data_IF_244639618477
#
_entry.id   IF_244639618477
#
_cell.length_a   1.000
_cell.length_b   1.000
_cell.length_c   1.000
_cell.angle_alpha   90.00
_cell.angle_beta   90.00
_cell.angle_gamma   90.00
#
_symmetry.space_group_name_H-M   'P 1'
#
loop_
_entity.id
_entity.type
_entity.pdbx_description
1 polymer ?
#
# COMPACT_ATOMS: atom_id res chain seq x y z
N UNK A 1 4.70 2.54 2.98
CA UNK A 1 3.83 3.92 3.82
C UNK A 1 4.72 4.76 3.92
N UNK A 2 6.11 4.65 4.67
CA UNK A 2 6.60 5.20 5.30
C UNK A 2 7.32 6.79 4.47
N UNK A 3 7.90 6.25 3.29
CA UNK A 3 8.20 7.32 2.57
C UNK A 3 7.25 8.21 1.99
N UNK A 4 5.93 7.16 1.36
CA UNK A 4 5.50 8.31 0.48
C UNK A 4 4.35 9.67 1.81
N UNK A 5 4.75 8.96 3.52
CA UNK A 5 4.12 9.76 3.83
C UNK A 5 4.76 11.24 4.55
N UNK A 6 6.08 10.92 4.07
CA UNK A 6 6.93 12.70 3.75
C UNK A 6 6.33 13.34 2.83
N UNK A 7 5.45 13.30 2.16
CA UNK A 7 4.61 14.24 1.30
C UNK A 7 3.96 15.07 2.07
N UNK A 8 3.12 14.10 2.96
CA UNK A 8 2.12 14.94 3.78
C UNK A 8 2.89 15.32 5.06
N UNK A 9 3.68 15.24 5.55
CA UNK A 9 4.55 15.78 6.59
C UNK A 9 5.51 16.67 5.93
N UNK A 10 5.86 17.21 4.45
CA UNK A 10 6.09 18.65 3.80
C UNK A 10 4.97 19.08 3.18
N UNK A 11 3.72 18.89 3.76
CA UNK A 11 2.62 19.77 3.83
C UNK A 11 1.71 19.40 2.60
N UNK A 12 1.35 18.02 1.75
CA UNK A 12 0.78 17.88 0.62
C UNK A 12 -0.58 17.22 1.61
N UNK A 13 -1.98 17.64 1.32
CA UNK A 13 -2.96 17.40 2.06
C UNK A 13 -4.01 16.47 1.22
N UNK A 14 -3.36 15.86 0.44
CA UNK A 14 -3.88 14.68 -0.43
C UNK A 14 -4.86 15.20 -1.85
N UNK A 15 -5.63 14.77 -2.60
CA UNK A 15 -6.47 13.24 -2.62
C UNK A 15 -4.43 12.82 -2.94
N UNK A 16 -4.36 11.67 -2.09
CA UNK A 16 -2.74 10.92 -2.84
C UNK A 16 -3.42 10.06 -4.60
N UNK A 17 -1.91 9.95 -5.03
CA UNK A 17 -1.64 9.08 -5.69
C UNK A 17 -2.27 7.64 -6.03
N UNK A 18 -3.72 7.68 -7.03
CA UNK A 18 -3.87 6.27 -6.95
C UNK A 18 -3.26 4.57 -6.99
N UNK A 19 -2.24 4.72 -7.47
CA UNK A 19 -1.55 3.66 -7.71
C UNK A 19 -0.47 3.61 -6.11
N UNK A 20 -1.02 4.11 -5.33
CA UNK A 20 0.15 3.83 -4.24
C UNK A 20 -0.59 3.20 -3.20
N UNK A 21 -0.38 2.33 -3.25
CA UNK A 21 -1.71 1.14 -2.73
C UNK A 21 -1.17 1.34 -1.16
N UNK A 22 -0.10 2.26 -0.49
CA UNK A 22 -0.08 2.42 0.48
C UNK A 22 -0.76 3.37 1.21
N UNK A 23 -1.81 3.86 0.58
CA UNK A 23 -2.48 5.35 0.41
C UNK A 23 -3.28 4.66 1.68
N UNK A 24 -3.87 3.35 2.54
CA UNK A 24 -4.64 3.35 3.94
C UNK A 24 -4.20 3.92 4.72
N UNK A 25 -2.82 3.36 4.76
CA UNK A 25 -1.68 3.94 6.09
C UNK A 25 -1.31 5.08 5.98
N UNK A 26 -1.66 5.70 4.69
CA UNK A 26 -1.49 7.58 4.89
C UNK A 26 -2.15 7.85 5.07
N UNK A 27 -3.50 7.77 4.99
CA UNK A 27 -4.89 7.72 5.50
C UNK A 27 -5.10 7.69 7.08
N UNK A 28 -4.87 6.68 7.41
CA UNK A 28 -5.26 6.05 8.97
C UNK A 28 -4.21 7.42 9.56
N UNK A 29 -2.86 7.35 9.05
CA UNK A 29 -1.59 8.21 9.70
C UNK A 29 -2.52 9.70 9.96
N UNK A 30 -3.04 9.95 8.74
CA UNK A 30 -3.31 12.03 8.54
C UNK A 30 -4.56 12.29 8.52
N UNK A 31 -5.32 11.39 8.49
CA UNK A 31 -6.84 11.47 8.38
C UNK A 31 -6.78 12.16 6.78
N UNK A 32 -5.86 12.27 5.84
CA UNK A 32 -6.57 13.35 4.51
C UNK A 32 -6.56 12.27 4.05
N UNK A 33 -7.54 12.74 2.55
CA UNK A 33 -8.26 12.02 1.35
C UNK A 33 -7.27 11.44 0.63
N UNK A 34 -7.40 10.21 -0.11
CA UNK A 34 -6.70 9.05 -0.92
C UNK A 34 -7.35 8.76 -1.81
N UNK A 35 -6.73 8.92 -3.33
CA UNK A 35 -6.98 7.87 -4.59
C UNK A 35 -6.68 6.65 -4.38
N UNK A 36 -7.69 5.45 -4.76
CA UNK A 36 -7.55 4.05 -4.85
C UNK A 36 -7.47 3.42 -6.24
N UNK A 37 -7.09 2.46 -6.63
CA UNK A 37 -7.46 1.76 -7.88
C UNK A 37 -7.19 0.25 -7.21
N UNK A 38 -8.23 -0.50 -8.32
CA UNK A 38 -8.56 -2.28 -8.26
C UNK A 38 -9.06 -2.68 -8.88
N UNK A 39 -10.40 -3.61 -9.01
CA UNK A 39 -10.51 -3.98 -10.18
C UNK A 39 -11.50 -3.51 -11.38
N UNK A 40 -11.62 -2.50 -11.36
CA UNK A 40 -11.75 -1.06 -12.46
C UNK A 40 -10.53 -0.93 -13.00
N UNK A 41 -9.64 -1.13 -12.27
CA UNK A 41 -7.89 -0.99 -13.11
C UNK A 41 -7.23 -2.01 -14.01
N UNK A 42 -8.35 -2.89 -14.08
CA UNK A 42 -7.38 -4.39 -14.39
C UNK A 42 -7.52 -3.85 -16.16
N UNK A 43 -8.00 -2.65 -16.86
CA UNK A 43 -7.18 -2.42 -17.96
C UNK A 43 -5.62 -1.68 -17.73
N UNK A 44 -5.51 -1.35 -16.71
CA UNK A 44 -3.89 -0.85 -16.57
C UNK A 44 -2.48 -2.22 -16.55
N UNK A 45 -3.44 -2.89 -15.04
CA UNK A 45 -2.56 -4.07 -14.90
C UNK A 45 -3.47 -5.07 -13.62
N UNK A 46 -2.43 -6.05 -13.65
CA UNK A 46 -3.15 -7.13 -12.85
C UNK A 46 -3.03 -7.03 -11.55
N UNK A 47 -3.83 -7.39 -10.66
CA UNK A 47 -3.64 -7.14 -8.91
C UNK A 47 -4.03 -8.06 -8.19
N UNK A 48 -3.94 -8.65 -6.60
CA UNK A 48 -4.20 -9.44 -6.21
C UNK A 48 -5.25 -8.88 -5.13
N UNK A 49 -5.50 -7.26 -5.31
CA UNK A 49 -6.19 -6.57 -4.06
C UNK A 49 -7.15 -5.64 -5.26
N UNK A 50 -7.76 -6.34 -5.44
CA UNK A 50 -9.07 -6.01 -6.66
C UNK A 50 -10.22 -5.06 -5.78
N UNK A 51 -11.08 -5.62 -4.81
CA UNK A 51 -11.95 -5.59 -4.55
C UNK A 51 -11.42 -4.70 -3.02
N UNK A 52 -10.41 -5.12 -2.13
CA UNK A 52 -10.27 -4.59 -1.27
C UNK A 52 -9.46 -3.03 -1.09
N UNK A 53 -8.77 -2.64 -1.88
CA UNK A 53 -8.56 -1.18 -2.63
C UNK A 53 -9.74 -0.51 -2.31
N UNK A 54 -11.09 -1.26 -2.55
CA UNK A 54 -12.39 -0.11 -2.73
C UNK A 54 -12.65 -0.07 -0.78
N UNK A 55 -12.16 -0.44 0.00
CA UNK A 55 -12.05 -0.70 1.32
C UNK A 55 -12.86 1.00 2.29
N UNK A 56 -11.62 1.97 1.74
CA UNK A 56 -11.47 3.05 2.10
C UNK A 56 -10.78 4.40 1.23
N UNK A 57 -11.00 4.32 -0.14
CA UNK A 57 -10.92 5.27 -0.75
C UNK A 57 -11.73 6.44 -1.07
N UNK A 58 -11.02 7.21 -0.96
CA UNK A 58 -12.24 9.03 -1.38
C UNK A 58 -12.11 8.88 -2.68
N UNK A 59 -10.96 8.33 -3.68
CA UNK A 59 -11.11 8.65 -5.03
C UNK A 59 -10.96 7.24 -5.81
N UNK A 60 -11.09 7.29 -6.82
CA UNK A 60 -11.64 5.87 -7.13
C UNK A 60 -11.05 5.98 -8.70
N UNK A 61 -9.88 5.19 -9.27
CA UNK A 61 -9.30 5.25 -10.75
C UNK A 61 -9.14 4.41 -11.03
N UNK A 62 -9.06 3.85 -12.47
CA UNK A 62 -8.92 3.32 -13.22
C UNK A 62 -7.48 2.40 -13.99
N UNK A 63 -6.11 3.63 -12.83
CA UNK A 63 -4.80 3.64 -13.52
C UNK A 63 -5.10 4.53 -15.09
N UNK A 64 -5.06 3.74 -15.92
CA UNK A 64 -4.05 4.32 -17.45
C UNK A 64 -5.55 3.11 -18.17
N UNK A 65 -5.74 3.64 -19.46
CA UNK A 65 -5.81 3.57 -20.73
C UNK A 65 -6.15 3.92 -21.69
N UNK A 66 -5.50 3.28 -22.83
CA UNK A 66 -5.68 3.96 -24.24
C UNK A 66 -6.67 4.10 -24.70
N UNK A 67 -7.02 5.16 -25.84
CA UNK A 67 -8.10 5.86 -26.11
C UNK A 67 -8.49 5.17 -27.14
N UNK A 68 -8.77 3.82 -27.25
CA UNK A 68 -8.93 2.98 -28.38
C UNK A 68 -10.27 2.53 -28.61
N UNK A 69 -11.18 2.10 -29.73
CA UNK A 69 -12.61 1.95 -29.57
C UNK A 69 -12.84 0.88 -29.31
N UNK A 70 -13.78 0.65 -28.45
CA UNK A 70 -14.22 -0.56 -28.08
C UNK A 70 -16.10 -0.53 -28.45
N UNK A 71 -16.70 -1.55 -28.64
CA UNK A 71 -17.93 -1.76 -28.73
C UNK A 71 -18.95 -1.04 -28.25
N UNK A 72 -18.61 -0.38 -26.74
CA UNK A 72 -19.21 0.62 -26.01
C UNK A 72 -18.91 1.61 -26.08
N UNK A 73 -18.38 2.17 -27.17
CA UNK A 73 -17.36 3.72 -26.90
C UNK A 73 -15.53 3.35 -27.22
N UNK A 74 -15.63 4.77 -26.76
CA UNK A 74 -13.62 4.73 -26.09
C UNK A 74 -13.86 4.05 -25.27
N UNK A 75 -12.48 3.83 -24.92
CA UNK A 75 -12.14 2.15 -23.88
C UNK A 75 -12.65 3.78 -22.57
N UNK A 76 -11.64 4.89 -22.59
CA UNK A 76 -11.91 5.90 -21.46
C UNK A 76 -13.20 6.20 -20.98
N UNK A 77 -14.26 6.14 -22.01
CA UNK A 77 -15.46 6.50 -21.77
C UNK A 77 -16.26 5.28 -20.55
N UNK A 78 -15.75 4.17 -21.40
CA UNK A 78 -16.44 2.68 -21.16
C UNK A 78 -15.36 2.92 -19.61
N UNK A 79 -14.16 2.81 -19.62
CA UNK A 79 -13.50 2.84 -17.85
C UNK A 79 -14.26 3.84 -17.10
N UNK A 80 -15.04 5.06 -17.58
CA UNK A 80 -15.48 5.93 -16.79
C UNK A 80 -16.81 5.45 -16.33
N UNK A 81 -17.22 4.87 -17.30
CA UNK A 81 -18.96 4.27 -16.38
C UNK A 81 -18.68 3.34 -15.70
N UNK A 82 -17.43 2.58 -15.69
CA UNK A 82 -17.80 1.43 -14.73
C UNK A 82 -17.14 2.17 -13.36
N UNK A 83 -16.18 3.13 -13.25
CA UNK A 83 -16.02 3.88 -12.08
C UNK A 83 -17.15 5.00 -11.47
N UNK A 84 -18.00 5.14 -12.47
CA UNK A 84 -19.07 5.87 -11.96
C UNK A 84 -20.17 4.60 -11.57
N UNK A 85 -20.19 3.88 -12.07
CA UNK A 85 -21.02 2.64 -11.26
C UNK A 85 -20.40 2.11 -9.57
N UNK A 86 -19.33 1.76 -9.63
CA UNK A 86 -18.59 1.28 -8.06
C UNK A 86 -18.44 2.57 -7.25
N UNK A 87 -18.44 3.52 -7.30
CA UNK A 87 -18.39 5.25 -7.05
C UNK A 87 -20.48 5.49 -6.31
N UNK A 88 -20.93 4.95 -6.91
CA UNK A 88 -22.48 5.03 -6.87
C UNK A 88 -23.01 4.24 -5.89
N UNK A 89 -22.33 2.94 -5.79
CA UNK A 89 -22.71 1.85 -4.94
C UNK A 89 -21.62 2.56 -3.83
N UNK A 90 -20.75 3.11 -3.51
CA UNK A 90 -19.84 3.35 -2.10
C UNK A 90 -20.54 4.55 -1.34
N UNK A 91 -21.38 5.69 -2.70
CA UNK A 91 -21.85 6.24 -2.47
C UNK A 91 -23.79 6.07 -1.35
N UNK A 92 -24.19 4.94 -2.13
CA UNK A 92 -25.41 4.40 -1.88
C UNK A 92 -24.85 3.87 -0.35
N UNK A 93 -23.85 2.84 0.03
CA UNK A 93 -23.91 2.50 1.27
C UNK A 93 -23.31 3.57 2.28
N UNK A 94 -23.28 4.73 1.68
CA UNK A 94 -22.73 5.76 2.37
C UNK A 94 -23.58 6.34 3.22
N UNK A 95 -25.21 6.56 2.64
CA UNK A 95 -25.94 7.17 2.95
C UNK A 95 -27.18 6.72 3.75
N UNK A 96 -26.52 4.89 3.92
CA UNK A 96 -27.32 4.21 4.71
C UNK A 96 -26.40 4.78 6.21
N UNK A 97 -25.82 5.55 6.64
CA UNK A 97 -25.08 5.38 7.64
C UNK A 97 -24.07 4.40 8.13
N UNK A 98 -23.85 4.47 9.13
CA UNK A 98 -21.88 3.48 9.32
C UNK A 98 -22.23 2.21 9.44
N UNK A 99 -23.59 1.88 9.46
CA UNK A 99 -23.42 -0.16 9.16
C UNK A 99 -23.44 0.23 7.63
N UNK A 100 -24.15 0.75 6.53
CA UNK A 100 -24.20 0.63 5.24
C UNK A 100 -22.59 0.41 5.12
N UNK A 101 -21.89 1.97 5.40
CA UNK A 101 -20.25 1.98 5.49
C UNK A 101 -19.42 0.51 5.59
N UNK A 102 -19.48 0.27 6.88
CA UNK A 102 -18.71 -0.61 7.52
C UNK A 102 -18.96 -2.16 6.63
N UNK A 103 -20.80 -2.11 6.35
CA UNK A 103 -20.78 -3.56 5.89
C UNK A 103 -20.56 -3.61 4.74
N UNK A 104 -20.40 -2.57 3.27
CA UNK A 104 -19.90 -2.54 2.13
C UNK A 104 -18.47 -3.14 2.29
N UNK A 105 -17.63 -2.01 3.19
CA UNK A 105 -16.11 -1.97 3.29
C UNK A 105 -15.62 -3.69 3.90
N UNK A 106 -16.65 -4.16 4.63
CA UNK A 106 -15.95 -4.85 5.37
C UNK A 106 -16.30 -6.50 3.83
N UNK A 107 -17.24 -6.53 3.44
CA UNK A 107 -17.45 -7.29 2.05
C UNK A 107 -16.19 -7.37 1.33
N UNK A 108 -15.72 -6.16 0.70
CA UNK A 108 -14.30 -6.03 0.16
C UNK A 108 -13.57 -6.29 0.52
N UNK A 109 -12.98 -5.88 1.93
CA UNK A 109 -12.07 -6.52 2.60
C UNK A 109 -11.23 -8.18 3.03
N UNK A 110 -13.05 -8.93 3.18
CA UNK A 110 -13.26 -10.48 3.03
C UNK A 110 -12.88 -10.97 2.01
N UNK A 111 -13.51 -10.30 0.78
CA UNK A 111 -13.35 -10.84 -0.37
C UNK A 111 -12.19 -11.45 -1.10
N UNK A 112 -11.21 -10.80 -0.61
CA UNK A 112 -9.51 -10.71 -1.14
C UNK A 112 -8.43 -10.73 -0.34
N UNK A 113 -8.92 -10.57 1.35
CA UNK A 113 -7.57 -10.45 2.39
C UNK A 113 -7.56 -11.90 2.48
N UNK A 114 -7.65 -12.62 2.64
CA UNK A 114 -7.26 -14.31 2.31
C UNK A 114 -6.70 -15.21 1.29
N UNK A 115 -6.63 -14.07 0.16
CA UNK A 115 -6.24 -14.89 -1.33
C UNK A 115 -4.76 -14.69 -1.20
N UNK A 116 -4.07 -13.52 -1.24
CA UNK A 116 -2.72 -12.49 -1.00
C UNK A 116 -1.99 -12.24 0.16
N UNK A 117 -0.84 -12.51 0.49
CA UNK A 117 -0.36 -11.60 1.46
C UNK A 117 -0.45 -9.68 1.20
N UNK A 118 -0.46 -9.44 -0.02
CA UNK A 118 -0.67 -8.23 0.07
C UNK A 118 -2.01 -7.47 0.39
N UNK A 119 -3.08 -8.67 -0.46
CA UNK A 119 -4.39 -8.26 0.43
C UNK A 119 -4.23 -8.25 1.98
N UNK A 120 -3.77 -9.00 2.83
CA UNK A 120 -3.90 -9.24 4.39
C UNK A 120 -3.52 -7.95 4.73
N UNK A 121 -2.94 -7.25 4.39
CA UNK A 121 -2.17 -5.99 4.84
C UNK A 121 -2.97 -5.04 4.48
N UNK A 122 -3.85 -4.92 3.96
CA UNK A 122 -4.69 -3.78 3.47
C UNK A 122 -5.73 -3.87 4.24
N UNK A 123 -6.38 -5.39 4.91
CA UNK A 123 -7.03 -5.12 5.87
C UNK A 123 -7.15 -4.04 6.55
N UNK A 124 -8.78 -3.15 6.90
CA UNK A 124 -8.80 -2.16 7.44
C UNK A 124 -8.32 -2.02 9.03
N UNK A 125 -8.54 -2.89 9.67
CA UNK A 125 -7.88 -3.43 11.37
C UNK A 125 -6.26 -3.03 11.46
N UNK A 126 -5.72 -4.21 10.20
CA UNK A 126 -4.53 -4.70 10.48
C UNK A 126 -3.55 -3.10 9.90
N UNK A 127 -4.31 -2.65 8.71
CA UNK A 127 -3.45 -0.69 8.54
C UNK A 127 -3.94 -0.05 9.69
N UNK A 128 -5.05 0.10 10.04
CA UNK A 128 -4.57 0.81 11.88
C UNK A 128 -3.91 0.31 12.72
N UNK A 129 -3.73 -1.00 12.63
CA UNK A 129 -2.60 -1.49 13.71
C UNK A 129 -1.47 -1.07 13.26
N UNK A 130 -0.75 -1.43 12.44
CA UNK A 130 0.69 -1.19 11.57
C UNK A 130 0.72 0.46 11.46
N UNK A 131 0.21 1.07 11.04
CA UNK A 131 0.00 2.17 11.40
C UNK A 131 0.36 3.02 12.65
N UNK A 132 0.06 2.41 13.45
CA UNK A 132 0.55 3.28 14.70
C UNK A 132 1.53 2.71 15.15
N UNK A 133 2.02 1.56 14.80
CA UNK A 133 3.41 0.66 15.38
C UNK A 133 4.28 1.91 14.58
N UNK A 134 4.33 1.90 13.46
CA UNK A 134 5.10 2.90 12.25
C UNK A 134 4.87 4.36 13.00
N UNK A 135 4.10 5.24 13.33
CA UNK A 135 4.35 6.33 13.75
C UNK A 135 4.91 6.53 15.08
N UNK A 136 5.21 5.27 15.89
CA UNK A 136 5.70 5.37 16.89
C UNK A 136 7.13 5.66 17.08
N UNK A 137 7.74 5.31 15.70
CA UNK A 137 8.96 5.37 15.92
C UNK A 137 9.70 6.80 15.53
N UNK A 138 10.99 7.45 15.94
CA UNK A 138 11.02 8.78 15.68
C UNK A 138 11.61 9.19 14.76
N UNK A 139 12.19 8.27 13.73
CA UNK A 139 12.82 8.82 12.37
C UNK A 139 12.61 7.91 10.89
N UNK A 140 12.35 8.69 10.01
CA UNK A 140 12.42 8.02 9.00
C UNK A 140 12.87 6.38 8.50
N UNK A 141 14.02 6.68 8.74
CA UNK A 141 14.64 5.47 8.99
C UNK A 141 14.37 4.25 9.72
N UNK A 142 14.01 4.56 11.07
CA UNK A 142 13.26 3.58 12.47
C UNK A 142 11.78 3.20 11.72
N UNK A 143 10.97 4.29 11.13
CA UNK A 143 9.29 4.01 11.01
C UNK A 143 9.65 3.06 9.41
N UNK A 144 10.21 3.11 8.78
CA UNK A 144 10.83 1.92 7.70
C UNK A 144 10.93 0.76 8.04
N UNK A 145 11.96 0.57 8.88
CA UNK A 145 12.64 -0.30 9.67
C UNK A 145 11.38 -1.63 10.20
N UNK A 146 10.55 -0.28 11.38
CA UNK A 146 9.05 -0.99 12.35
C UNK A 146 8.05 -1.58 11.17
N UNK A 147 8.39 -0.99 10.05
CA UNK A 147 7.45 -1.78 8.72
C UNK A 147 7.39 -2.65 8.90
N UNK A 148 8.48 -2.91 7.74
CA UNK A 148 8.98 -4.17 7.66
C UNK A 148 8.62 -5.16 8.87
N UNK A 149 9.47 -5.06 9.88
CA UNK A 149 9.10 -5.96 11.26
C UNK A 149 7.76 -6.07 11.09
N UNK A 150 6.95 -5.14 11.68
CA UNK A 150 5.63 -5.22 12.35
C UNK A 150 4.49 -5.93 10.82
N UNK A 151 5.00 -5.95 9.53
CA UNK A 151 4.37 -6.30 8.37
C UNK A 151 4.59 -8.15 8.67
N UNK A 152 5.80 -8.16 8.48
CA UNK A 152 6.24 -9.56 8.34
C UNK A 152 6.15 -10.20 9.81
N UNK A 153 5.71 -10.09 10.92
CA UNK A 153 5.23 -10.37 11.93
C UNK A 153 3.67 -10.21 12.08
N UNK A 154 2.66 -9.42 11.28
CA UNK A 154 1.38 -9.50 11.09
C UNK A 154 1.17 -10.96 10.29
N UNK A 155 2.15 -10.97 9.27
CA UNK A 155 1.67 -11.55 8.09
C UNK A 155 1.82 -13.60 8.45
N UNK A 156 2.92 -13.46 9.27
CA UNK A 156 3.04 -14.59 10.65
C UNK A 156 2.06 -15.21 11.14
N UNK A 157 1.91 -14.36 11.69
CA UNK A 157 0.81 -14.72 12.78
C UNK A 157 -0.91 -14.67 12.10
N UNK A 158 -1.11 -14.54 10.95
CA UNK A 158 -2.18 -14.65 10.00
C UNK A 158 -1.63 -16.21 9.40
N UNK A 159 -0.80 -16.39 9.25
CA UNK A 159 -0.53 -17.65 8.86
C UNK A 159 -0.60 -18.80 9.49
N UNK A 160 -0.20 -18.63 10.91
CA UNK A 160 -0.41 -19.40 12.56
C UNK A 160 -1.88 -19.64 12.72
N UNK A 161 -2.71 -18.32 12.18
CA UNK A 161 -4.11 -18.26 12.74
C UNK A 161 -4.69 -19.00 11.73
N UNK A 162 -4.08 -19.37 10.72
CA UNK A 162 -4.93 -19.57 9.49
C UNK A 162 -6.15 -18.87 8.81
N UNK A 163 -5.52 -17.18 8.95
CA UNK A 163 -6.05 -16.34 8.13
C UNK A 163 -5.56 -16.14 6.78
N UNK A 164 -4.99 -16.67 6.51
CA UNK A 164 -3.63 -16.80 5.24
C UNK A 164 -2.75 -18.02 5.13
N UNK A 165 -3.18 -18.16 3.73
CA UNK A 165 -2.77 -19.36 3.28
C UNK A 165 -1.47 -19.28 2.54
N UNK A 166 -0.45 -19.75 2.49
CA UNK A 166 0.85 -19.48 2.23
C UNK A 166 1.12 -20.62 1.35
N UNK A 167 1.80 -20.74 -0.28
CA UNK A 167 2.22 -21.68 -0.23
C UNK A 167 3.22 -21.92 0.26
N UNK A 168 4.42 -23.26 0.28
CA UNK A 168 5.67 -23.59 0.76
C UNK A 168 6.59 -22.84 0.08
N UNK A 169 6.48 -22.18 -1.02
CA UNK A 169 7.35 -21.02 -1.32
C UNK A 169 7.25 -19.93 -0.53
N UNK A 170 6.15 -19.10 -0.60
CA UNK A 170 5.69 -18.34 -0.28
C UNK A 170 6.31 -17.97 1.36
N UNK A 171 5.50 -19.23 2.18
CA UNK A 171 6.37 -19.33 3.74
C UNK A 171 7.78 -19.35 3.45
N UNK A 172 8.91 -20.29 2.70
CA UNK A 172 10.22 -19.71 3.31
C UNK A 172 10.46 -17.94 2.78
N UNK A 173 9.72 -17.57 1.38
CA UNK A 173 10.03 -16.09 1.31
C UNK A 173 9.71 -15.15 2.41
N UNK A 174 9.30 -15.71 3.03
CA UNK A 174 8.30 -14.96 4.42
C UNK A 174 9.39 -14.59 5.20
N UNK A 175 10.07 -15.91 5.72
CA UNK A 175 11.12 -16.46 6.50
C UNK A 175 12.44 -16.13 6.32
N UNK A 176 12.92 -15.96 5.06
CA UNK A 176 14.34 -15.12 4.56
C UNK A 176 13.61 -13.52 4.73
N UNK A 177 13.03 -13.08 4.22
CA UNK A 177 12.25 -11.91 4.67
C UNK A 177 12.56 -10.96 5.89
N UNK A 178 11.99 -11.95 7.16
CA UNK A 178 11.86 -11.71 8.10
C UNK A 178 13.43 -11.28 8.85
N UNK A 179 14.05 -12.39 8.27
CA UNK A 179 15.43 -12.63 8.66
C UNK A 179 16.35 -11.50 8.59
N UNK A 180 15.82 -11.33 6.89
CA UNK A 180 16.68 -10.04 6.67
C UNK A 180 15.96 -8.99 7.20
N UNK A 181 14.83 -8.49 7.49
CA UNK A 181 14.19 -7.43 8.44
C UNK A 181 15.43 -7.46 9.61
N UNK A 182 15.36 -8.00 10.45
CA UNK A 182 16.03 -8.24 11.54
C UNK A 182 17.38 -8.19 11.64
N UNK A 183 18.03 -8.56 10.51
CA UNK A 183 19.15 -8.19 10.32
C UNK A 183 19.16 -6.61 10.47
N UNK A 184 18.43 -5.68 9.50
CA UNK A 184 18.53 -4.11 9.67
C UNK A 184 19.22 -3.54 11.34
N UNK A 185 20.28 -2.73 11.04
CA UNK A 185 20.89 -2.36 12.26
C UNK A 185 19.68 -0.97 12.59
N UNK A 186 19.91 -0.66 13.91
CA UNK A 186 18.91 0.44 14.73
C UNK A 186 19.45 1.63 14.45
N UNK A 187 20.75 1.84 13.91
CA UNK A 187 21.05 3.18 13.89
C UNK A 187 21.61 3.47 12.09
N UNK A 188 21.01 4.63 11.77
CA UNK A 188 20.51 4.48 10.30
C UNK A 188 22.11 5.10 9.81
N UNK A 189 22.89 5.67 10.22
CA UNK A 189 24.55 6.06 9.57
C UNK A 189 25.06 4.61 9.61
N UNK A 190 24.70 3.15 10.47
CA UNK A 190 25.73 2.11 10.00
C UNK A 190 24.97 1.27 8.75
N UNK A 191 23.46 1.58 9.00
CA UNK A 191 23.01 1.30 7.64
C UNK A 191 23.32 1.72 6.44
N UNK A 192 23.71 3.01 6.34
CA UNK A 192 24.27 3.72 4.94
C UNK A 192 25.56 3.02 4.49
N UNK A 193 26.58 3.33 5.59
CA UNK A 193 27.99 2.44 6.08
C UNK A 193 27.75 1.23 5.04
N UNK A 194 26.68 -0.11 5.57
CA UNK A 194 26.48 -0.92 4.99
C UNK A 194 26.18 -1.09 3.39
N UNK A 195 25.11 -0.46 2.93
CA UNK A 195 24.54 -0.30 1.71
C UNK A 195 25.73 0.68 0.96
N UNK A 196 26.52 1.19 1.56
CA UNK A 196 27.26 2.64 0.27
C UNK A 196 28.63 1.38 -0.87
N UNK A 197 28.81 0.81 0.26
CA UNK A 197 29.74 -0.70 -0.84
C UNK A 197 28.83 -1.15 -2.07
N UNK A 198 27.84 -1.28 -1.69
CA UNK A 198 26.81 -2.53 -2.47
C UNK A 198 26.16 -1.65 -3.57
N UNK A 199 26.41 -0.12 -3.60
CA UNK A 199 25.89 0.96 -4.66
C UNK A 199 26.78 0.62 -6.47
N UNK A 200 25.98 1.01 -7.28
CA UNK A 200 26.96 1.22 -8.29
C UNK A 200 27.06 2.76 -8.90
N UNK A 201 28.14 2.99 -8.48
CA UNK A 201 28.57 4.59 -8.58
C UNK A 201 28.01 5.25 -10.37
N UNK A 202 28.30 4.60 -11.16
CA UNK A 202 27.80 5.13 -12.25
C UNK A 202 26.60 5.22 -12.83
N UNK A 203 25.50 4.71 -11.58
CA UNK A 203 24.00 4.40 -11.67
C UNK A 203 23.48 5.31 -10.63
N UNK A 204 24.56 5.74 -9.67
CA UNK A 204 23.75 6.79 -8.57
C UNK A 204 24.68 7.98 -8.42
N UNK A 205 23.85 9.10 -8.31
CA UNK A 205 24.41 10.31 -7.99
C UNK A 205 23.85 10.55 -6.58
N UNK A 206 25.23 10.38 -5.71
CA UNK A 206 25.03 10.35 -3.87
C UNK A 206 24.23 11.90 -3.73
N UNK A 207 24.89 13.15 -4.76
CA UNK A 207 24.90 14.20 -4.11
C UNK A 207 23.11 14.51 -4.27
N UNK A 208 22.53 13.97 -4.91
CA UNK A 208 20.53 14.63 -4.95
C UNK A 208 20.07 13.80 -3.85
N UNK A 209 20.79 12.61 -2.83
CA UNK A 209 20.14 12.41 -1.74
C UNK A 209 21.17 13.15 -0.95
N UNK A 210 21.67 14.18 -0.56
CA UNK A 210 22.58 14.89 0.21
C UNK A 210 23.63 13.90 0.87
N UNK A 211 24.08 12.84 -0.10
CA UNK A 211 25.14 11.96 0.86
C UNK A 211 26.73 12.32 -0.30
N UNK A 212 26.33 13.49 -0.34
CA UNK A 212 28.19 13.81 -1.12
C UNK A 212 29.37 13.70 -0.63
N UNK A 213 30.03 12.68 -1.28
CA UNK A 213 31.58 13.04 -0.83
C UNK A 213 31.82 11.73 0.65
N UNK A 214 30.39 10.88 0.00
CA UNK A 214 30.61 9.48 0.95
C UNK A 214 31.28 8.37 0.05
N UNK A 215 31.51 8.52 -1.21
CA UNK A 215 31.92 6.82 -2.14
C UNK A 215 33.33 7.89 -2.71
N UNK A 216 33.89 8.33 -2.08
CA UNK A 216 35.62 8.84 -2.52
C UNK A 216 36.62 8.22 -1.88
#
# INVERSE_FOLDING_TARGET
APRSLVAFEKGAQGPSKDCAYEGPYIKAITGYPISLEGAEAACAHLSPIGNIAKAVPDLWSNESVNPVRLLGGLASTVSLEQLVYATRLMNTAAREGMKGRRTLRDWWAQSDAALDPQAAVLRPDVVLDLAGQIIAEPTPYLRTRRAALATLERLNRAKEERELVLSGLEARWLDRLRKAAEALPEDEDEFIARMLPRLDAGKIRLGEYGLAGLLD
#
